data_IF_298162237569
#
_entry.id   IF_298162237569
#
_cell.length_a   1.000
_cell.length_b   1.000
_cell.length_c   1.000
_cell.angle_alpha   90.00
_cell.angle_beta   90.00
_cell.angle_gamma   90.00
#
_symmetry.space_group_name_H-M   'P 1'
#
loop_
_entity.id
_entity.type
_entity.pdbx_description
1 polymer ?
#
# COMPACT_ATOMS: atom_id res chain seq x y z
N UNK A 1 -37.99 29.87 62.08
CA UNK A 1 -38.90 29.79 61.28
C UNK A 1 -39.05 30.97 60.76
N UNK A 2 -40.20 31.21 59.94
CA UNK A 2 -40.07 31.93 58.91
C UNK A 2 -40.91 33.32 59.51
N UNK A 3 -40.66 34.90 58.78
CA UNK A 3 -41.90 35.59 59.06
C UNK A 3 -43.12 35.10 58.45
N UNK A 4 -43.25 33.93 57.49
CA UNK A 4 -44.56 33.62 56.97
C UNK A 4 -45.25 32.88 58.44
N UNK A 5 -44.92 32.43 58.87
CA UNK A 5 -45.57 31.08 60.25
C UNK A 5 -45.56 32.16 61.23
N UNK A 6 -45.27 33.76 61.68
CA UNK A 6 -45.16 34.27 62.78
C UNK A 6 -46.60 35.39 62.30
N UNK A 7 -47.10 35.79 60.69
CA UNK A 7 -48.12 36.05 60.07
C UNK A 7 -49.38 35.37 60.35
N UNK A 8 -48.98 34.43 59.83
CA UNK A 8 -50.15 33.37 60.10
C UNK A 8 -50.52 33.20 61.37
N UNK A 9 -49.76 33.30 62.71
CA UNK A 9 -49.87 33.08 63.82
C UNK A 9 -51.00 34.32 64.68
N UNK A 10 -50.44 35.51 63.70
CA UNK A 10 -50.53 36.46 64.04
C UNK A 10 -52.12 37.16 63.97
N UNK A 11 -52.46 36.53 62.64
CA UNK A 11 -53.67 36.51 61.58
C UNK A 11 -55.03 35.45 62.28
N UNK A 12 -54.28 33.95 62.83
CA UNK A 12 -55.22 32.90 63.56
C UNK A 12 -55.50 33.78 65.13
N UNK A 13 -54.60 34.21 65.68
CA UNK A 13 -54.59 34.84 67.10
C UNK A 13 -56.05 36.35 67.26
N UNK A 14 -56.08 36.92 65.83
CA UNK A 14 -57.32 37.82 65.51
C UNK A 14 -58.14 37.25 65.09
N UNK A 15 -58.11 36.15 64.47
CA UNK A 15 -59.67 35.56 63.94
C UNK A 15 -60.41 35.06 64.89
N UNK A 16 -59.95 34.34 66.44
CA UNK A 16 -60.37 34.03 67.11
C UNK A 16 -61.69 34.66 68.05
N UNK A 17 -60.85 36.23 67.60
CA UNK A 17 -61.60 37.24 68.99
C UNK A 17 -62.38 38.23 67.97
N UNK A 18 -62.70 37.27 66.91
CA UNK A 18 -63.86 38.21 65.98
C UNK A 18 -64.97 37.00 65.35
N UNK A 19 -65.71 36.87 65.68
CA UNK A 19 -66.68 35.89 65.35
C UNK A 19 -67.06 36.68 63.38
N UNK A 20 -66.35 36.72 62.33
CA UNK A 20 -66.33 37.70 61.47
C UNK A 20 -66.85 37.32 59.65
N UNK A 21 -67.16 37.56 58.65
CA UNK A 21 -66.60 37.20 57.60
C UNK A 21 -65.45 37.38 57.02
N UNK A 22 -64.40 37.92 57.52
CA UNK A 22 -63.07 37.85 57.04
C UNK A 22 -62.70 36.47 56.74
N UNK A 23 -62.93 35.29 57.56
CA UNK A 23 -62.49 34.14 57.88
C UNK A 23 -63.36 33.82 56.36
N UNK A 24 -64.15 34.02 55.62
CA UNK A 24 -65.01 33.13 54.48
C UNK A 24 -64.33 33.95 53.09
N UNK A 25 -63.65 35.31 53.27
CA UNK A 25 -62.24 36.02 52.46
C UNK A 25 -61.11 35.17 52.18
N UNK A 26 -60.73 34.68 53.61
CA UNK A 26 -59.64 33.75 53.68
C UNK A 26 -59.66 32.12 53.39
N UNK A 27 -60.74 31.71 53.50
CA UNK A 27 -61.19 30.23 52.90
C UNK A 27 -60.87 30.72 51.39
N UNK A 28 -61.85 31.19 50.49
CA UNK A 28 -61.89 31.33 49.28
C UNK A 28 -60.07 31.52 48.79
N UNK A 29 -59.18 32.59 49.28
CA UNK A 29 -57.77 32.27 48.95
C UNK A 29 -57.19 31.40 49.00
N UNK A 30 -57.90 30.48 50.41
CA UNK A 30 -56.23 29.38 50.40
C UNK A 30 -57.00 27.80 49.88
N UNK A 31 -57.97 28.01 49.53
CA UNK A 31 -58.59 26.56 49.13
C UNK A 31 -58.22 26.25 47.70
N UNK A 32 -56.79 26.80 47.57
CA UNK A 32 -55.90 26.32 46.11
C UNK A 32 -54.77 24.96 46.83
N UNK A 33 -54.60 25.15 48.50
CA UNK A 33 -53.66 23.79 48.85
C UNK A 33 -54.37 23.04 49.27
N UNK A 34 -54.29 21.74 49.26
CA UNK A 34 -54.97 20.81 50.60
C UNK A 34 -54.37 21.08 52.04
N UNK A 35 -53.31 21.52 52.39
CA UNK A 35 -52.93 21.97 53.44
C UNK A 35 -53.47 23.46 54.15
N UNK A 36 -53.67 24.44 53.21
CA UNK A 36 -54.23 25.46 53.38
C UNK A 36 -55.50 25.46 53.80
N UNK A 37 -56.51 24.75 53.10
CA UNK A 37 -57.99 24.05 53.57
C UNK A 37 -57.99 23.55 55.37
N UNK A 38 -56.72 22.74 55.72
CA UNK A 38 -56.60 21.62 57.10
C UNK A 38 -56.03 23.46 57.83
N UNK A 39 -55.68 24.09 57.20
CA UNK A 39 -55.24 25.49 58.16
C UNK A 39 -56.58 26.41 58.76
N UNK A 40 -57.41 26.44 57.46
CA UNK A 40 -58.83 27.61 57.76
C UNK A 40 -59.72 26.51 58.45
N UNK A 41 -59.58 24.76 58.12
CA UNK A 41 -60.79 24.09 59.31
C UNK A 41 -60.23 23.89 60.74
N UNK A 42 -59.02 24.37 61.00
CA UNK A 42 -58.47 24.58 62.39
C UNK A 42 -58.79 26.03 62.90
N UNK A 43 -58.75 26.71 62.29
CA UNK A 43 -59.63 28.32 62.38
C UNK A 43 -60.84 28.39 62.86
N UNK A 44 -61.75 27.34 62.23
CA UNK A 44 -63.33 27.28 62.43
C UNK A 44 -63.41 26.55 63.67
N UNK A 45 -62.86 25.23 63.96
CA UNK A 45 -62.70 25.14 65.85
C UNK A 45 -61.89 25.46 66.47
N UNK A 46 -61.23 26.54 66.55
CA UNK A 46 -60.85 27.09 67.33
C UNK A 46 -62.02 28.51 67.81
N UNK A 47 -62.56 29.09 66.68
CA UNK A 47 -63.41 29.87 67.16
C UNK A 47 -64.71 29.46 67.77
N UNK A 48 -65.17 28.37 67.59
CA UNK A 48 -66.15 27.72 67.68
C UNK A 48 -65.94 27.01 69.56
N UNK A 49 -65.15 27.63 70.29
CA UNK A 49 -64.87 27.60 71.97
C UNK A 49 -64.75 26.23 72.71
N UNK A 50 -64.40 25.63 72.28
CA UNK A 50 -64.17 24.48 73.14
C UNK A 50 -63.63 23.12 72.36
N UNK A 51 -63.34 23.08 70.77
CA UNK A 51 -62.92 21.87 70.07
C UNK A 51 -61.59 21.62 70.03
N UNK A 52 -60.33 22.39 70.81
CA UNK A 52 -59.35 22.18 71.42
C UNK A 52 -58.55 20.70 71.03
N UNK A 53 -59.14 19.57 71.47
CA UNK A 53 -58.71 18.48 70.90
C UNK A 53 -59.23 17.70 69.47
N UNK A 54 -59.45 18.74 68.55
CA UNK A 54 -59.81 18.54 67.07
C UNK A 54 -58.93 19.11 66.99
N UNK A 55 -58.55 20.28 67.07
CA UNK A 55 -57.02 20.83 66.70
C UNK A 55 -56.38 20.01 66.83
N UNK A 56 -55.61 19.32 68.16
CA UNK A 56 -54.79 18.60 68.13
C UNK A 56 -54.85 17.53 67.37
N UNK A 57 -55.78 16.86 66.99
CA UNK A 57 -56.17 15.96 65.57
C UNK A 57 -55.42 16.11 64.74
N UNK A 58 -56.00 17.42 64.01
CA UNK A 58 -55.43 17.91 62.70
C UNK A 58 -54.15 18.69 62.58
N UNK A 59 -53.55 19.24 63.66
CA UNK A 59 -52.40 19.62 63.60
C UNK A 59 -51.35 17.93 63.70
N UNK A 60 -51.85 16.91 64.20
CA UNK A 60 -51.19 15.42 64.56
C UNK A 60 -51.11 14.78 62.95
N UNK A 61 -52.75 15.18 62.28
CA UNK A 61 -52.69 14.01 61.11
C UNK A 61 -51.55 15.14 60.07
N UNK A 62 -51.62 16.77 60.01
CA UNK A 62 -50.87 17.63 58.88
C UNK A 62 -49.37 17.38 59.46
N UNK A 63 -49.05 17.11 60.74
CA UNK A 63 -47.12 16.51 61.22
C UNK A 63 -47.45 15.23 60.47
N UNK A 64 -48.13 13.83 61.12
CA UNK A 64 -47.94 12.90 59.99
C UNK A 64 -48.09 12.72 58.93
N UNK A 65 -48.88 13.43 57.76
CA UNK A 65 -48.71 13.65 56.95
C UNK A 65 -47.42 14.53 55.95
N UNK A 66 -47.12 15.42 56.70
CA UNK A 66 -45.62 16.17 56.42
C UNK A 66 -44.99 15.39 56.75
N UNK A 67 -44.91 14.44 57.90
CA UNK A 67 -43.68 13.76 57.69
C UNK A 67 -43.42 12.65 56.84
N UNK A 68 -44.71 12.07 56.63
CA UNK A 68 -45.07 10.85 55.58
C UNK A 68 -44.06 11.58 54.20
N UNK A 69 -44.83 12.91 54.05
CA UNK A 69 -44.32 12.90 52.23
C UNK A 69 -42.70 13.71 52.50
N UNK A 70 -42.09 14.07 53.56
CA UNK A 70 -40.26 14.54 53.33
C UNK A 70 -39.64 13.03 53.78
N UNK A 71 -40.22 12.15 54.67
CA UNK A 71 -39.50 10.95 54.49
C UNK A 71 -39.68 9.92 52.96
N UNK A 72 -41.12 10.28 52.26
CA UNK A 72 -40.83 9.51 50.78
C UNK A 72 -40.14 10.36 49.90
N UNK A 73 -39.71 12.27 50.16
CA UNK A 73 -39.32 12.43 49.48
C UNK A 73 -37.64 12.20 49.28
N UNK A 74 -37.42 12.20 50.62
CA UNK A 74 -35.98 11.86 50.79
C UNK A 74 -35.75 10.38 50.61
N UNK A 75 -36.50 9.64 50.45
CA UNK A 75 -36.05 8.26 50.16
C UNK A 75 -35.95 8.17 48.80
N UNK A 76 -36.74 8.65 47.90
CA UNK A 76 -36.60 8.96 46.77
C UNK A 76 -35.35 9.59 45.81
N UNK A 77 -34.84 10.86 46.76
CA UNK A 77 -34.41 11.68 46.63
C UNK A 77 -32.71 10.74 46.87
N UNK A 78 -32.81 9.98 47.84
CA UNK A 78 -31.65 9.21 47.98
C UNK A 78 -31.68 8.20 47.08
N UNK A 79 -32.61 7.61 46.34
CA UNK A 79 -32.18 6.15 45.33
C UNK A 79 -31.98 7.03 44.52
N UNK A 80 -31.96 8.35 43.40
CA UNK A 80 -31.81 9.22 42.62
C UNK A 80 -30.15 9.12 42.27
N UNK A 81 -29.73 10.01 43.79
CA UNK A 81 -28.64 10.22 43.89
C UNK A 81 -27.60 8.59 44.00
N UNK A 82 -27.99 7.72 44.39
CA UNK A 82 -27.46 6.59 44.32
C UNK A 82 -27.17 6.27 42.83
N UNK A 83 -28.25 5.86 41.92
CA UNK A 83 -28.44 6.07 40.57
C UNK A 83 -27.41 6.77 39.87
N UNK A 84 -27.53 7.95 40.31
CA UNK A 84 -26.08 8.96 39.57
C UNK A 84 -25.28 8.43 39.92
N UNK A 85 -24.50 8.22 40.95
CA UNK A 85 -23.48 7.89 41.54
C UNK A 85 -22.66 6.83 41.02
N UNK A 86 -23.74 5.58 40.91
CA UNK A 86 -23.54 4.65 40.12
C UNK A 86 -23.40 4.85 38.79
N UNK A 87 -23.87 5.76 37.84
CA UNK A 87 -23.89 6.08 36.48
C UNK A 87 -22.29 6.66 36.18
N UNK A 88 -22.23 7.38 37.12
CA UNK A 88 -21.09 8.44 37.01
C UNK A 88 -19.46 7.07 37.43
N UNK A 89 -19.43 6.39 38.06
CA UNK A 89 -18.68 5.21 38.22
C UNK A 89 -18.26 4.83 36.94
N UNK A 90 -19.55 4.21 36.00
CA UNK A 90 -19.99 3.37 35.16
C UNK A 90 -19.10 4.43 33.87
N UNK A 91 -19.42 5.78 34.28
CA UNK A 91 -19.17 6.17 32.93
C UNK A 91 -17.09 6.74 33.46
N UNK A 92 -17.13 7.02 34.09
CA UNK A 92 -15.84 7.07 34.87
C UNK A 92 -14.71 5.59 33.87
N UNK A 93 -15.50 4.58 34.40
CA UNK A 93 -14.71 2.90 34.21
C UNK A 93 -14.35 3.40 32.72
N UNK A 94 -15.51 3.73 31.49
CA UNK A 94 -16.05 3.39 30.48
C UNK A 94 -15.10 4.61 29.69
N UNK A 95 -14.84 5.65 30.05
CA UNK A 95 -13.81 6.74 29.83
C UNK A 95 -12.20 6.10 30.12
N UNK A 96 -11.81 5.61 31.36
CA UNK A 96 -10.69 5.20 31.32
C UNK A 96 -10.52 3.92 30.48
N UNK A 97 -11.13 3.40 29.90
CA UNK A 97 -11.36 2.07 29.19
C UNK A 97 -10.88 2.92 27.75
N UNK A 98 -11.45 3.82 27.09
CA UNK A 98 -11.89 4.41 26.33
C UNK A 98 -9.99 5.04 25.88
N UNK A 99 -9.58 5.53 26.85
CA UNK A 99 -8.50 5.77 26.73
C UNK A 99 -7.22 5.26 26.95
N UNK A 100 -7.19 4.07 27.55
CA UNK A 100 -6.87 2.94 27.14
C UNK A 100 -6.59 2.68 25.40
N UNK A 101 -7.60 2.42 25.18
CA UNK A 101 -7.64 1.52 23.36
C UNK A 101 -7.16 2.87 22.40
N UNK A 102 -7.17 4.24 22.45
CA UNK A 102 -6.72 5.35 22.50
C UNK A 102 -5.42 5.46 21.92
N UNK A 103 -4.91 4.90 23.26
CA UNK A 103 -3.27 4.81 23.36
C UNK A 103 -2.76 3.74 22.86
N UNK A 104 -3.42 2.27 22.75
CA UNK A 104 -3.02 1.33 22.21
C UNK A 104 -3.31 1.27 20.61
N UNK A 105 -3.89 1.83 19.83
CA UNK A 105 -4.58 2.33 18.50
C UNK A 105 -3.38 3.47 17.86
N UNK A 106 -2.80 4.40 18.89
CA UNK A 106 -1.75 5.05 18.25
C UNK A 106 -0.51 4.87 18.94
N UNK A 107 -0.36 3.76 19.19
CA UNK A 107 1.06 2.85 19.14
C UNK A 107 0.83 1.82 17.91
N UNK A 108 0.09 1.29 18.05
CA UNK A 108 -0.48 0.98 16.47
C UNK A 108 -0.37 1.59 14.81
N UNK A 109 -0.56 2.73 15.15
CA UNK A 109 0.15 3.61 13.94
C UNK A 109 0.99 4.15 13.89
N UNK A 110 1.77 4.29 15.25
CA UNK A 110 3.26 4.42 15.25
C UNK A 110 4.04 3.22 14.46
N UNK A 111 3.82 2.16 14.75
CA UNK A 111 4.07 0.95 14.02
C UNK A 111 3.90 0.54 12.37
N UNK A 112 2.73 1.03 12.35
CA UNK A 112 2.50 0.73 10.94
C UNK A 112 3.18 1.70 9.76
N UNK A 113 3.08 3.42 10.57
CA UNK A 113 3.82 3.84 10.12
C UNK A 113 5.94 3.88 9.97
N UNK A 114 6.36 3.38 11.26
CA UNK A 114 7.50 2.69 10.23
C UNK A 114 7.58 1.69 9.47
N UNK A 115 6.54 0.76 9.52
CA UNK A 115 6.66 -0.43 8.97
C UNK A 115 6.60 0.30 7.18
N UNK A 116 5.77 1.44 7.15
CA UNK A 116 5.76 2.09 5.91
C UNK A 116 6.82 2.60 5.35
N UNK A 117 7.75 3.54 5.95
CA UNK A 117 8.82 3.84 5.66
C UNK A 117 10.12 3.39 5.58
N UNK A 118 10.00 1.74 5.93
CA UNK A 118 10.77 0.82 5.29
C UNK A 118 10.32 0.33 4.43
N UNK A 119 9.53 0.06 4.28
CA UNK A 119 9.09 -0.76 2.74
C UNK A 119 9.09 0.10 1.53
N UNK A 120 9.12 1.97 1.98
CA UNK A 120 9.46 2.73 0.93
C UNK A 120 10.92 2.82 0.43
N UNK A 121 11.51 2.80 1.71
CA UNK A 121 12.59 3.00 1.46
C UNK A 121 13.48 1.44 0.58
N UNK A 122 13.03 0.43 0.83
CA UNK A 122 13.27 -0.79 0.04
C UNK A 122 12.70 -1.00 -1.24
N UNK A 123 11.74 0.09 -1.39
CA UNK A 123 11.04 0.26 -2.74
C UNK A 123 12.19 1.25 -3.51
N UNK A 124 12.52 2.11 -3.24
CA UNK A 124 13.45 3.12 -4.06
C UNK A 124 14.76 2.36 -4.13
N UNK A 125 15.07 1.43 -3.20
CA UNK A 125 16.67 0.66 -3.13
C UNK A 125 16.30 -0.65 -4.64
N UNK A 126 15.63 -1.27 -4.41
CA UNK A 126 15.03 -2.21 -5.29
C UNK A 126 14.78 -1.26 -7.03
N UNK A 127 14.69 -0.18 -7.07
CA UNK A 127 13.70 0.38 -8.14
C UNK A 127 15.02 1.22 -8.56
N UNK A 128 16.42 1.53 -7.98
CA UNK A 128 17.62 1.67 -8.21
C UNK A 128 18.74 0.42 -8.97
N UNK A 129 18.33 -0.68 -8.06
CA UNK A 129 19.06 -2.00 -8.25
C UNK A 129 18.58 -2.62 -10.31
N UNK A 130 17.21 -2.25 -10.33
CA UNK A 130 16.50 -2.76 -11.54
C UNK A 130 17.02 -1.78 -12.59
N UNK A 131 17.11 -0.06 -11.81
CA UNK A 131 18.09 0.62 -13.49
C UNK A 131 19.42 0.51 -13.49
N UNK A 132 19.91 -0.13 -12.83
CA UNK A 132 21.36 -0.35 -12.75
C UNK A 132 21.45 -1.59 -13.54
N UNK A 133 20.75 -2.82 -13.45
CA UNK A 133 20.41 -3.95 -14.59
C UNK A 133 20.03 -3.79 -15.85
N UNK A 134 18.98 -2.86 -15.78
CA UNK A 134 19.14 -2.39 -17.01
C UNK A 134 19.77 -1.44 -18.02
N UNK A 135 20.73 -0.79 -17.33
CA UNK A 135 21.44 -0.04 -17.75
C UNK A 135 22.81 -1.25 -18.46
N UNK A 136 22.76 -2.14 -17.62
CA UNK A 136 23.94 -3.43 -17.66
C UNK A 136 23.48 -3.71 -18.79
N UNK A 137 22.37 -4.34 -19.02
CA UNK A 137 21.73 -5.23 -19.98
C UNK A 137 21.99 -4.49 -21.69
N UNK A 138 22.08 -3.27 -21.32
CA UNK A 138 21.99 -2.52 -22.50
C UNK A 138 23.08 -2.30 -22.86
N UNK A 139 24.45 -2.63 -22.05
CA UNK A 139 25.51 -2.61 -22.39
C UNK A 139 26.13 -3.64 -22.99
N UNK A 140 25.58 -4.99 -22.32
CA UNK A 140 25.84 -6.43 -22.73
C UNK A 140 25.31 -6.64 -24.24
N UNK A 141 24.38 -5.76 -24.31
CA UNK A 141 23.63 -6.03 -25.81
C UNK A 141 24.70 -5.30 -26.82
N UNK A 142 25.39 -4.15 -26.49
CA UNK A 142 25.46 -3.03 -27.27
C UNK A 142 27.06 -3.98 -27.35
N UNK A 143 27.87 -4.50 -26.30
CA UNK A 143 29.37 -4.98 -26.98
C UNK A 143 28.68 -6.44 -27.23
N UNK A 144 28.02 -6.96 -27.09
CA UNK A 144 27.82 -8.26 -28.23
C UNK A 144 27.44 -7.40 -29.50
N UNK A 145 27.24 -6.66 -30.31
CA UNK A 145 26.69 -6.58 -31.15
C UNK A 145 27.84 -5.97 -31.78
N UNK A 146 28.89 -5.28 -31.22
CA UNK A 146 29.86 -4.81 -31.81
C UNK A 146 31.11 -6.06 -31.97
N UNK A 147 31.03 -7.38 -31.30
CA UNK A 147 31.84 -8.48 -31.53
C UNK A 147 31.41 -9.44 -32.06
N UNK A 148 29.86 -9.31 -32.72
CA UNK A 148 29.44 -9.84 -33.98
C UNK A 148 29.61 -9.64 -34.86
N UNK A 149 29.74 -8.19 -35.00
CA UNK A 149 29.90 -7.09 -36.37
C UNK A 149 31.73 -7.48 -36.60
N UNK A 150 32.53 -7.56 -35.41
CA UNK A 150 34.13 -7.81 -36.10
C UNK A 150 34.08 -9.06 -36.41
N UNK A 151 33.10 -10.19 -35.91
CA UNK A 151 33.44 -11.38 -35.97
C UNK A 151 32.97 -11.75 -38.10
N UNK A 152 32.04 -11.00 -37.89
CA UNK A 152 31.96 -10.54 -39.25
C UNK A 152 32.58 -10.28 -40.51
N UNK A 153 33.11 -8.95 -39.96
CA UNK A 153 34.52 -8.61 -40.88
C UNK A 153 35.52 -9.50 -41.13
N UNK A 154 35.76 -9.91 -40.20
CA UNK A 154 36.88 -10.96 -40.25
C UNK A 154 36.96 -12.35 -40.94
N UNK A 155 35.26 -12.61 -40.93
CA UNK A 155 34.99 -13.70 -42.06
C UNK A 155 34.84 -13.45 -43.39
N UNK A 156 34.67 -12.32 -43.14
CA UNK A 156 34.30 -11.39 -44.84
C UNK A 156 35.89 -11.93 -45.40
N UNK A 157 36.85 -11.26 -44.76
CA UNK A 157 38.30 -10.35 -44.66
C UNK A 157 38.79 -12.22 -45.36
N UNK A 158 38.30 -12.77 -44.64
CA UNK A 158 39.30 -14.13 -43.99
C UNK A 158 38.77 -14.98 -45.65
N UNK A 159 37.06 -15.07 -46.17
CA UNK A 159 36.63 -15.31 -47.56
C UNK A 159 37.03 -14.73 -48.83
N UNK A 160 36.98 -13.53 -48.42
CA UNK A 160 38.05 -12.81 -49.61
C UNK A 160 39.64 -13.31 -49.65
N UNK A 161 39.97 -13.83 -49.19
CA UNK A 161 41.66 -14.39 -48.52
C UNK A 161 41.56 -15.71 -49.45
N UNK A 162 40.66 -16.33 -48.93
CA UNK A 162 40.68 -17.95 -49.29
C UNK A 162 40.19 -17.96 -51.19
N UNK A 163 39.68 -17.12 -51.06
CA UNK A 163 38.57 -16.77 -52.50
C UNK A 163 39.91 -16.71 -53.92
N UNK A 164 41.25 -15.54 -53.23
CA UNK A 164 42.12 -15.29 -54.08
C UNK A 164 43.19 -16.31 -54.13
N UNK A 165 43.47 -17.34 -53.18
CA UNK A 165 44.23 -18.38 -52.68
C UNK A 165 43.79 -19.40 -54.02
N UNK A 166 42.51 -19.68 -53.90
CA UNK A 166 41.94 -20.74 -55.02
C UNK A 166 42.70 -20.38 -56.27
N UNK A 167 41.61 -18.83 -56.43
CA UNK A 167 41.81 -18.77 -57.80
C UNK A 167 44.24 -19.18 -58.34
N UNK A 168 44.79 -18.94 -57.55
CA UNK A 168 46.38 -18.71 -57.40
C UNK A 168 46.66 -20.63 -57.61
N UNK A 169 45.34 -21.03 -56.99
CA UNK A 169 46.07 -22.55 -56.85
C UNK A 169 45.52 -22.90 -58.79
N UNK A 170 44.30 -22.14 -59.05
CA UNK A 170 43.96 -22.93 -59.83
C UNK A 170 45.16 -22.57 -61.05
N UNK A 171 45.48 -21.12 -61.10
CA UNK A 171 46.16 -20.85 -62.36
C UNK A 171 47.43 -21.05 -62.19
N UNK A 172 48.18 -22.13 -60.94
CA UNK A 172 49.17 -22.44 -60.87
C UNK A 172 48.93 -23.95 -61.33
N UNK A 173 47.89 -24.22 -60.87
CA UNK A 173 47.63 -25.97 -61.28
C UNK A 173 47.58 -26.30 -63.19
N UNK A 174 46.80 -24.65 -63.26
CA UNK A 174 46.72 -24.79 -64.86
C UNK A 174 48.38 -24.41 -65.59
N UNK A 175 49.15 -23.78 -65.16
CA UNK A 175 50.56 -23.71 -65.42
C UNK A 175 51.27 -24.54 -65.79
N UNK A 176 51.37 -25.34 -64.38
CA UNK A 176 52.05 -26.65 -64.25
C UNK A 176 51.92 -27.54 -65.57
N UNK A 177 50.40 -27.68 -65.78
CA UNK A 177 49.86 -28.73 -66.61
C UNK A 177 50.14 -28.31 -68.30
N UNK A 178 49.77 -27.27 -68.55
CA UNK A 178 50.56 -26.38 -69.95
C UNK A 178 51.92 -26.86 -69.91
N UNK A 179 52.73 -26.40 -68.90
CA UNK A 179 53.69 -26.52 -69.03
C UNK A 179 54.66 -27.65 -68.83
N UNK A 180 54.06 -29.04 -68.38
CA UNK A 180 54.06 -30.15 -68.66
C UNK A 180 53.92 -30.53 -70.45
N UNK A 181 52.66 -30.03 -70.92
CA UNK A 181 52.69 -30.05 -72.43
C UNK A 181 52.99 -29.45 -73.00
N UNK A 182 53.66 -28.53 -73.06
CA UNK A 182 54.95 -27.78 -73.97
C UNK A 182 56.00 -28.51 -73.69
N UNK A 183 56.56 -28.89 -72.69
CA UNK A 183 57.81 -29.84 -72.68
C UNK A 183 57.61 -31.04 -73.55
N UNK A 184 56.66 -32.10 -73.64
CA UNK A 184 56.69 -33.06 -74.37
C UNK A 184 56.25 -32.43 -76.22
N UNK A 185 55.78 -31.35 -76.15
CA UNK A 185 55.93 -31.04 -78.03
C UNK A 185 56.84 -30.70 -78.01
N UNK A 186 58.07 -30.05 -77.41
CA UNK A 186 59.17 -29.64 -77.39
C UNK A 186 60.29 -30.77 -77.66
N UNK A 187 60.41 -31.80 -76.50
CA UNK A 187 60.33 -33.06 -76.86
C UNK A 187 60.50 -33.65 -78.14
N UNK A 188 59.05 -33.76 -78.35
CA UNK A 188 58.36 -34.38 -79.76
C UNK A 188 59.07 -33.90 -81.28
N UNK A 189 59.08 -32.68 -80.66
CA UNK A 189 59.90 -31.54 -82.06
C UNK A 189 61.41 -31.96 -82.42
N UNK A 190 61.95 -31.91 -81.13
CA UNK A 190 63.61 -32.33 -80.73
C UNK A 190 63.40 -33.63 -81.76
N UNK A 191 63.06 -34.51 -81.22
CA UNK A 191 63.02 -36.27 -81.85
C UNK A 191 62.98 -35.93 -83.24
N UNK A 192 61.43 -35.33 -83.64
CA UNK A 192 61.49 -35.54 -85.24
C UNK A 192 62.47 -34.73 -86.01
N UNK A 193 63.40 -33.89 -85.13
CA UNK A 193 64.36 -33.06 -86.01
C UNK A 193 65.29 -33.94 -86.17
N UNK A 194 65.69 -34.60 -84.90
CA UNK A 194 67.06 -35.76 -84.77
C UNK A 194 66.41 -36.70 -85.69
N UNK A 195 65.72 -37.63 -86.22
CA UNK A 195 64.88 -38.77 -86.78
C UNK A 195 64.77 -37.79 -88.46
N UNK A 196 65.14 -36.71 -88.63
CA UNK A 196 64.72 -36.05 -90.07
C UNK A 196 66.14 -35.83 -90.25
N UNK A 197 66.96 -35.41 -89.62
CA UNK A 197 68.46 -35.47 -90.12
C UNK A 197 68.94 -37.00 -90.38
N UNK A 198 68.89 -37.87 -88.93
CA UNK A 198 69.29 -39.02 -89.50
C UNK A 198 69.09 -39.72 -90.75
N UNK A 199 67.70 -39.39 -91.23
CA UNK A 199 66.86 -40.21 -92.22
C UNK A 199 67.29 -39.49 -93.70
N UNK A 200 67.87 -37.89 -93.15
CA UNK A 200 68.48 -37.38 -94.23
C UNK A 200 70.23 -37.59 -94.70
N UNK A 201 71.15 -38.15 -93.80
CA UNK A 201 72.24 -38.68 -93.86
C UNK A 201 72.73 -40.23 -93.96
N UNK A 202 71.53 -41.00 -93.55
CA UNK A 202 71.56 -42.02 -94.41
C UNK A 202 71.05 -42.36 -95.60
N UNK A 203 70.01 -41.46 -96.21
CA UNK A 203 69.63 -41.37 -97.75
C UNK A 203 71.15 -41.09 -98.58
N UNK A 204 71.95 -39.61 -97.74
CA UNK A 204 72.91 -39.15 -98.43
C UNK A 204 74.07 -40.12 -98.38
N UNK A 205 74.40 -40.90 -97.45
CA UNK A 205 75.28 -42.13 -97.30
C UNK A 205 75.10 -43.17 -98.05
N UNK A 206 73.79 -43.48 -98.31
CA UNK A 206 73.09 -44.81 -99.36
C UNK A 206 73.78 -44.26 -100.50
N UNK A 207 73.02 -42.85 -101.01
CA UNK A 207 73.45 -42.10 -102.35
C UNK A 207 75.18 -42.15 -102.46
N UNK A 208 75.15 -42.13 -101.47
CA UNK A 208 77.17 -42.04 -101.71
C UNK A 208 77.63 -43.45 -101.78
N UNK A 209 77.44 -44.44 -101.33
CA UNK A 209 77.62 -45.33 -101.30
C UNK A 209 77.08 -46.13 -103.05
N UNK A 210 76.21 -45.85 -103.15
CA UNK A 210 75.32 -46.29 -104.59
C UNK A 210 76.45 -45.63 -105.79
N UNK A 211 76.73 -44.64 -105.03
CA UNK A 211 77.71 -44.17 -106.50
C UNK A 211 78.79 -44.81 -106.00
N UNK A 212 79.88 -45.00 -105.14
CA UNK A 212 80.71 -45.48 -104.93
C UNK A 212 80.87 -47.09 -105.79
N UNK A 213 79.75 -47.35 -105.38
CA UNK A 213 79.40 -49.21 -106.13
C UNK A 213 79.19 -49.01 -107.29
N UNK A 214 78.26 -48.01 -107.96
CA UNK A 214 78.69 -47.88 -109.69
C UNK A 214 79.98 -47.44 -110.23
N UNK A 215 80.97 -46.62 -109.33
CA UNK A 215 82.32 -46.08 -110.04
C UNK A 215 83.21 -47.69 -110.21
N UNK A 216 82.81 -48.63 -108.89
CA UNK A 216 83.44 -49.65 -109.16
C UNK A 216 83.47 -51.33 -110.22
N UNK A 217 82.14 -50.60 -110.48
CA UNK A 217 81.58 -51.38 -112.03
C UNK A 217 81.42 -51.09 -113.26
N UNK A 218 82.38 -49.94 -113.37
CA UNK A 218 82.57 -49.63 -114.79
C UNK A 218 83.88 -49.80 -115.27
#
# INVERSE_FOLDING_TARGET
MSQKSLLVLLLVTIAIATESPPLQKLRNKLESNEHNSQLVDMLELSAQGGQLDKVFELLQKMIDDITGQINSANLEHASRMATFQQSIKQLESNQASLQNEVQTTNRKIGEITQSISTLTSSNVSVKKQLESINQREEQIRDNRAKEIQAVETKQTAAQKILGALEEIHDRLVKAVLSNQVLFLEETEKIRNNIISQVRIRTQTSFSFIIRIVFQVNV
#
